data_IF_423131840268
#
_entry.id   IF_423131840268
#
_cell.length_a   1.000
_cell.length_b   1.000
_cell.length_c   1.000
_cell.angle_alpha   90.00
_cell.angle_beta   90.00
_cell.angle_gamma   90.00
#
_symmetry.space_group_name_H-M   'P 1'
#
loop_
_entity.id
_entity.type
_entity.pdbx_description
1 polymer ?
#
# COMPACT_ATOMS: atom_id res chain seq x y z
N UNK A 1 -5.66 -12.55 -5.50
CA UNK A 1 -6.33 -11.97 -6.71
C UNK A 1 -5.63 -10.54 -6.57
N UNK A 2 -5.08 -10.28 -7.89
CA UNK A 2 -4.30 -8.90 -7.96
C UNK A 2 -5.21 -7.99 -8.82
N UNK A 3 -5.86 -6.80 -8.36
CA UNK A 3 -6.77 -6.11 -8.96
C UNK A 3 -6.05 -4.61 -9.08
N UNK A 4 -6.38 -4.58 -10.68
CA UNK A 4 -5.81 -3.16 -11.04
C UNK A 4 -6.68 -2.38 -11.28
N UNK A 5 -7.00 -1.52 -9.82
CA UNK A 5 -7.96 -0.90 -9.38
C UNK A 5 -7.79 0.66 -10.22
N UNK A 6 -9.00 0.74 -10.87
CA UNK A 6 -9.30 1.98 -11.28
C UNK A 6 -9.48 3.69 -10.67
N UNK A 7 -9.43 4.74 -11.18
CA UNK A 7 -9.57 5.77 -10.15
C UNK A 7 -10.97 6.21 -10.06
N UNK A 8 -11.32 6.95 -9.10
CA UNK A 8 -12.80 7.09 -9.09
C UNK A 8 -13.90 6.44 -7.64
N UNK A 9 -13.06 5.36 -7.68
CA UNK A 9 -13.78 4.52 -6.60
C UNK A 9 -12.82 4.27 -5.50
N UNK A 10 -13.47 3.54 -4.34
CA UNK A 10 -12.68 3.18 -2.98
C UNK A 10 -12.46 1.79 -3.30
N UNK A 11 -11.23 1.65 -2.86
CA UNK A 11 -10.94 0.24 -2.09
C UNK A 11 -11.79 -0.71 -1.90
N UNK A 12 -13.02 -0.47 -0.97
CA UNK A 12 -14.08 -0.78 -1.10
C UNK A 12 -15.15 -1.28 -1.46
N UNK A 13 -15.70 -0.18 -2.41
CA UNK A 13 -16.18 -0.23 -3.58
C UNK A 13 -15.34 -1.43 -4.77
N UNK A 14 -14.33 -1.42 -4.80
CA UNK A 14 -13.60 -2.68 -5.75
C UNK A 14 -13.76 -3.83 -5.46
N UNK A 15 -13.48 -4.01 -3.90
CA UNK A 15 -13.76 -5.17 -2.99
C UNK A 15 -14.83 -5.40 -3.32
N UNK A 16 -16.26 -4.77 -3.39
CA UNK A 16 -17.80 -5.61 -2.70
C UNK A 16 -17.84 -5.89 -4.38
N UNK A 17 -17.21 -4.98 -5.61
CA UNK A 17 -17.30 -5.36 -7.10
C UNK A 17 -17.08 -6.81 -7.20
N UNK A 18 -15.56 -7.05 -6.83
CA UNK A 18 -14.97 -8.50 -7.00
C UNK A 18 -15.71 -9.46 -6.15
N UNK A 19 -16.09 -9.50 -4.88
CA UNK A 19 -17.02 -9.91 -4.55
C UNK A 19 -18.59 -10.52 -4.57
N UNK A 20 -19.27 -9.44 -5.21
CA UNK A 20 -20.17 -9.50 -5.99
C UNK A 20 -20.02 -11.05 -7.62
N UNK A 21 -18.70 -10.37 -8.34
CA UNK A 21 -18.80 -11.60 -9.09
C UNK A 21 -18.08 -12.67 -9.08
N UNK A 22 -17.48 -12.91 -8.05
CA UNK A 22 -17.15 -14.18 -7.62
C UNK A 22 -18.28 -14.79 -6.66
N UNK A 23 -19.16 -14.43 -6.24
CA UNK A 23 -19.64 -14.94 -5.21
C UNK A 23 -19.61 -15.35 -4.12
N UNK A 24 -18.61 -14.55 -3.68
CA UNK A 24 -17.85 -15.01 -2.41
C UNK A 24 -18.10 -13.99 -1.21
N UNK A 25 -18.68 -14.41 -0.19
CA UNK A 25 -18.61 -13.21 0.95
C UNK A 25 -17.35 -12.81 1.99
N UNK A 26 -16.64 -13.67 1.71
CA UNK A 26 -15.35 -13.65 2.96
C UNK A 26 -14.06 -13.27 1.65
N UNK A 27 -14.22 -11.89 1.74
CA UNK A 27 -13.34 -11.34 1.13
C UNK A 27 -12.42 -9.95 1.97
N UNK A 28 -11.41 -10.12 1.84
CA UNK A 28 -10.63 -8.55 1.92
C UNK A 28 -9.68 -8.13 1.30
N UNK A 29 -9.71 -6.81 1.17
CA UNK A 29 -8.37 -5.93 0.27
C UNK A 29 -7.11 -5.83 1.34
N UNK A 30 -5.95 -6.07 0.73
CA UNK A 30 -4.83 -6.11 1.36
C UNK A 30 -3.82 -4.11 1.21
N UNK A 31 -4.40 -3.87 1.95
CA UNK A 31 -3.80 -1.95 2.07
C UNK A 31 -4.71 -1.04 1.31
N UNK A 32 -5.30 -0.21 2.16
CA UNK A 32 -6.27 0.68 1.29
C UNK A 32 -5.55 1.52 0.13
N UNK A 33 -6.24 2.06 -1.39
CA UNK A 33 -6.08 3.09 -2.15
C UNK A 33 -6.89 4.37 -1.80
N UNK A 34 -6.48 5.04 -2.50
CA UNK A 34 -7.74 6.17 -2.29
C UNK A 34 -8.59 6.09 -3.60
N UNK A 35 -9.61 6.63 -3.26
CA UNK A 35 -10.40 7.16 -4.41
C UNK A 35 -9.82 7.70 -6.05
N UNK A 36 -8.60 8.42 -5.26
CA UNK A 36 -7.58 9.06 -6.44
C UNK A 36 -6.89 7.98 -7.40
N UNK A 37 -6.38 6.95 -6.09
CA UNK A 37 -5.29 6.54 -6.17
C UNK A 37 -5.63 5.27 -7.46
N UNK A 38 -4.46 4.92 -8.38
CA UNK A 38 -5.17 3.74 -9.35
C UNK A 38 -4.14 2.28 -8.95
N UNK A 39 -4.18 1.61 -9.57
CA UNK A 39 -3.01 0.15 -9.66
C UNK A 39 -3.71 -0.97 -8.65
N UNK A 40 -2.18 -1.81 -8.52
CA UNK A 40 -2.18 -3.03 -7.68
C UNK A 40 -3.10 -2.76 -6.68
N UNK A 41 -4.23 -3.61 -6.56
CA UNK A 41 -5.14 -3.78 -5.09
C UNK A 41 -4.93 -5.41 -5.17
N UNK A 42 -4.40 -5.99 -3.80
CA UNK A 42 -4.87 -6.98 -3.67
C UNK A 42 -5.97 -7.59 -3.00
N UNK A 43 -6.64 -8.38 -3.14
CA UNK A 43 -7.39 -8.78 -2.57
C UNK A 43 -7.46 -10.41 -2.25
N UNK A 44 -7.54 -10.41 -0.81
CA UNK A 44 -8.14 -12.08 -0.17
C UNK A 44 -9.14 -12.20 -0.27
N UNK A 45 -9.55 -13.72 -0.66
CA UNK A 45 -10.89 -14.39 -1.34
C UNK A 45 -10.98 -15.79 -0.27
N UNK A 46 -11.82 -16.02 0.50
CA UNK A 46 -12.10 -17.41 1.53
C UNK A 46 -10.97 -17.08 2.35
N UNK A 47 -10.43 -18.59 3.02
CA UNK A 47 -9.45 -18.35 3.76
C UNK A 47 -7.94 -17.66 3.52
N UNK A 48 -7.63 -16.97 2.72
CA UNK A 48 -6.60 -16.16 2.28
C UNK A 48 -6.77 -14.64 2.84
N UNK A 49 -8.08 -14.37 3.29
CA UNK A 49 -8.03 -13.44 4.67
C UNK A 49 -7.56 -13.52 6.01
N UNK A 50 -7.23 -14.67 6.39
CA UNK A 50 -6.26 -15.08 7.50
C UNK A 50 -4.96 -14.59 7.16
N UNK A 51 -3.95 -14.69 6.24
CA UNK A 51 -3.44 -13.85 5.18
C UNK A 51 -3.38 -12.64 5.31
N UNK A 52 -4.47 -11.86 5.25
CA UNK A 52 -4.32 -10.28 4.41
C UNK A 52 -3.26 -9.44 5.24
N UNK A 53 -3.15 -9.44 6.34
CA UNK A 53 -2.25 -8.78 7.69
C UNK A 53 -0.88 -9.18 6.96
N UNK A 54 -0.26 -10.09 6.22
CA UNK A 54 1.39 -10.07 5.82
C UNK A 54 1.02 -9.60 4.55
N UNK A 55 0.28 -9.70 3.52
CA UNK A 55 0.48 -9.01 2.29
C UNK A 55 0.29 -7.22 2.78
N UNK A 56 -0.73 -6.98 3.82
CA UNK A 56 -0.54 -5.39 4.13
C UNK A 56 0.53 -4.87 4.36
N UNK A 57 1.04 -5.27 5.25
CA UNK A 57 2.77 -5.29 5.77
C UNK A 57 3.57 -5.10 4.42
N UNK A 58 3.71 -5.81 3.25
CA UNK A 58 4.49 -5.45 2.84
C UNK A 58 5.37 -4.21 1.78
N UNK A 59 6.49 -3.68 1.79
CA UNK A 59 6.81 -2.45 1.02
C UNK A 59 5.90 -2.25 -0.05
N UNK A 60 5.71 -0.84 -0.76
CA UNK A 60 4.98 -0.58 -2.00
C UNK A 60 6.09 0.37 -2.57
N UNK A 61 5.61 0.50 -3.89
CA UNK A 61 6.27 1.12 -4.53
C UNK A 61 5.08 2.20 -5.48
N UNK A 62 4.94 3.44 -5.44
CA UNK A 62 4.51 4.02 -6.18
C UNK A 62 4.72 5.04 -7.55
N UNK A 63 4.41 5.36 -8.56
CA UNK A 63 4.37 6.44 -9.03
C UNK A 63 3.75 7.64 -8.99
N UNK A 64 4.13 8.87 -8.88
CA UNK A 64 3.07 9.79 -8.35
C UNK A 64 3.47 11.13 -8.55
N UNK A 65 2.46 11.79 -9.44
CA UNK A 65 2.57 13.23 -10.14
C UNK A 65 2.05 14.24 -9.29
N UNK A 66 3.07 14.93 -8.95
CA UNK A 66 2.81 16.09 -7.87
C UNK A 66 2.33 17.19 -8.85
N UNK A 67 1.57 18.15 -8.11
CA UNK A 67 1.71 19.61 -8.99
C UNK A 67 2.40 20.24 -8.18
N UNK A 68 3.08 21.53 -8.04
CA UNK A 68 3.33 21.87 -6.62
C UNK A 68 2.96 23.60 -7.19
N UNK A 69 2.84 24.48 -6.54
CA UNK A 69 2.11 25.93 -6.13
C UNK A 69 0.48 25.72 -5.59
N UNK A 70 -0.11 24.47 -5.24
CA UNK A 70 -1.45 24.49 -4.23
C UNK A 70 -1.17 23.35 -3.64
N UNK A 71 -1.98 23.55 -2.70
CA UNK A 71 -2.29 22.76 -1.42
C UNK A 71 -3.60 22.43 -1.37
N UNK A 72 -3.78 21.34 -1.37
CA UNK A 72 -5.52 21.01 -1.10
C UNK A 72 -5.38 20.33 0.23
N UNK A 73 -7.04 20.36 0.96
CA UNK A 73 -7.33 19.60 2.17
C UNK A 73 -7.52 18.54 2.06
N UNK A 74 -7.30 17.85 1.01
CA UNK A 74 -7.48 15.88 0.92
C UNK A 74 -5.48 15.97 0.77
N UNK A 75 -5.03 16.92 0.28
CA UNK A 75 -3.59 16.55 -0.21
C UNK A 75 -3.43 15.42 -1.54
N UNK A 76 -4.76 15.64 -2.35
CA UNK A 76 -4.75 15.80 -3.74
C UNK A 76 -5.83 16.31 -4.33
N UNK A 77 -5.65 16.47 -5.65
CA UNK A 77 -6.18 17.23 -6.59
C UNK A 77 -8.18 17.39 -6.64
N UNK A 78 -8.29 16.66 -5.87
CA UNK A 78 -9.98 16.29 -5.15
C UNK A 78 -10.21 17.08 -4.63
N UNK A 79 -9.49 17.42 -3.38
CA UNK A 79 -9.62 17.92 -2.46
C UNK A 79 -9.68 19.62 -2.83
N UNK A 80 -10.98 20.33 -1.67
CA UNK A 80 -10.84 21.84 -1.42
C UNK A 80 -9.35 22.37 -1.82
N UNK A 81 -8.81 23.48 -2.19
CA UNK A 81 -7.97 24.21 -2.49
C UNK A 81 -7.93 25.23 -0.99
N UNK A 82 -6.88 24.95 -0.55
CA UNK A 82 -6.29 25.38 1.22
C UNK A 82 -5.64 26.73 0.64
N UNK A 83 -4.31 26.55 -0.13
CA UNK A 83 -3.35 27.61 0.00
C UNK A 83 -2.54 27.37 -1.34
N UNK A 84 -1.91 28.48 -2.03
CA UNK A 84 -1.26 28.66 -3.12
C UNK A 84 -0.07 29.23 -2.77
N UNK A 85 1.10 28.83 -3.59
CA UNK A 85 2.41 29.79 -3.53
C UNK A 85 2.93 29.71 -4.82
N UNK A 86 3.98 30.32 -5.63
CA UNK A 86 4.74 30.06 -6.38
C UNK A 86 5.63 28.79 -6.30
N UNK A 87 5.52 27.83 -7.21
CA UNK A 87 6.78 26.91 -7.68
C UNK A 87 8.23 27.54 -7.94
N UNK A 88 8.94 28.34 -6.81
CA UNK A 88 10.52 28.88 -6.75
C UNK A 88 11.56 28.06 -6.37
N UNK A 89 11.90 27.16 -7.05
CA UNK A 89 12.99 25.93 -6.60
C UNK A 89 13.96 25.54 -8.05
N UNK A 90 14.82 25.51 -7.93
CA UNK A 90 15.58 24.92 -9.19
C UNK A 90 15.92 23.46 -8.73
N UNK A 91 16.14 22.60 -9.79
CA UNK A 91 16.18 21.29 -9.90
C UNK A 91 17.19 20.73 -8.44
N UNK A 92 18.54 21.42 -8.90
CA UNK A 92 19.25 21.13 -7.71
C UNK A 92 19.05 21.29 -6.16
N UNK A 93 17.82 22.34 -5.83
CA UNK A 93 17.04 22.06 -4.05
C UNK A 93 16.12 20.74 -4.20
N UNK A 94 15.12 20.85 -5.22
CA UNK A 94 14.43 19.80 -5.40
C UNK A 94 15.14 18.42 -5.28
N UNK A 95 16.60 18.10 -5.82
CA UNK A 95 16.75 17.06 -5.16
C UNK A 95 17.73 16.47 -4.25
N UNK A 96 18.23 17.43 -3.55
CA UNK A 96 18.65 17.95 -1.90
C UNK A 96 17.60 17.34 -1.35
N UNK A 97 16.26 18.00 -1.35
CA UNK A 97 15.30 17.88 -0.90
C UNK A 97 14.89 16.60 -0.72
N UNK A 98 14.65 15.74 -1.94
CA UNK A 98 13.93 14.38 -2.31
C UNK A 98 15.10 13.79 -1.48
N UNK A 99 16.55 14.03 -1.40
CA UNK A 99 17.59 12.86 -0.86
C UNK A 99 17.23 12.80 0.65
N UNK A 100 16.92 13.97 1.35
CA UNK A 100 16.56 14.39 2.41
C UNK A 100 15.52 13.72 3.44
N UNK A 101 14.39 13.31 2.06
CA UNK A 101 13.22 12.41 3.28
C UNK A 101 13.73 11.00 2.72
N UNK A 102 14.74 10.54 2.59
CA UNK A 102 15.13 8.88 2.16
C UNK A 102 15.51 8.51 3.48
N UNK A 103 15.30 7.52 4.12
CA UNK A 103 14.91 7.12 5.72
C UNK A 103 13.84 6.66 6.19
N UNK A 104 14.34 6.65 7.58
CA UNK A 104 13.40 6.52 8.95
C UNK A 104 13.05 7.93 9.30
N UNK A 105 11.86 8.33 9.20
CA UNK A 105 10.87 9.52 9.54
C UNK A 105 9.73 9.18 10.37
N UNK A 106 9.59 10.63 10.97
CA UNK A 106 7.82 10.35 11.79
C UNK A 106 7.01 11.20 10.56
N UNK A 107 5.97 10.53 10.16
CA UNK A 107 4.62 11.18 9.78
C UNK A 107 3.54 11.37 10.77
N UNK A 108 2.89 12.48 10.40
CA UNK A 108 1.63 12.40 10.79
C UNK A 108 0.51 11.96 9.87
N UNK A 109 -0.08 10.68 10.28
CA UNK A 109 -0.85 11.01 9.05
C UNK A 109 -2.29 11.78 8.61
N UNK A 110 -2.60 11.75 7.81
CA UNK A 110 -3.96 13.21 7.22
C UNK A 110 -5.08 12.49 7.90
N UNK A 111 -5.95 13.37 7.55
CA UNK A 111 -7.37 13.57 8.55
C UNK A 111 -8.57 12.61 7.43
N UNK A 112 -7.99 12.46 6.16
CA UNK A 112 -8.62 11.98 5.17
C UNK A 112 -7.84 10.46 5.11
N UNK A 113 -8.32 9.75 5.68
CA UNK A 113 -7.60 8.45 5.91
C UNK A 113 -8.68 7.51 6.80
N UNK A 114 -8.27 5.90 6.53
CA UNK A 114 -9.13 5.14 7.16
C UNK A 114 -8.86 4.63 8.47
N UNK A 115 -7.61 5.18 9.35
CA UNK A 115 -7.12 4.96 10.35
C UNK A 115 -8.44 5.37 11.26
N UNK A 116 -8.91 4.14 12.57
CA UNK A 116 -9.93 4.42 13.15
C UNK A 116 -9.94 5.15 14.56
N UNK A 117 -10.63 6.24 14.79
CA UNK A 117 -10.64 6.69 15.96
C UNK A 117 -12.14 6.67 16.72
N UNK A 118 -11.90 6.26 17.85
CA UNK A 118 -13.52 6.16 18.37
C UNK A 118 -14.43 5.25 17.67
N UNK A 119 -13.53 4.09 17.19
CA UNK A 119 -14.86 3.42 16.08
C UNK A 119 -15.13 3.80 14.61
N UNK A 120 -15.06 5.25 14.61
CA UNK A 120 -14.94 5.35 12.89
C UNK A 120 -13.57 6.41 12.47
N UNK A 121 -13.36 5.85 11.44
CA UNK A 121 -12.45 6.37 10.55
C UNK A 121 -12.39 7.47 10.28
N UNK A 122 -10.76 8.34 10.35
CA UNK A 122 -10.40 9.63 10.51
C UNK A 122 -11.35 10.64 9.19
N UNK A 123 -11.54 10.12 8.49
CA UNK A 123 -12.13 10.82 6.85
C UNK A 123 -14.05 11.47 7.14
N UNK A 124 -14.17 10.20 8.56
CA UNK A 124 -15.51 10.40 8.17
C UNK A 124 -15.81 11.90 9.60
N UNK A 125 -14.45 12.35 10.41
CA UNK A 125 -14.33 12.99 11.32
C UNK A 125 -14.48 14.48 10.02
N UNK A 126 -13.38 14.22 9.02
CA UNK A 126 -12.89 15.19 8.35
C UNK A 126 -14.29 15.72 7.52
N UNK A 127 -15.04 14.98 6.78
CA UNK A 127 -15.81 15.71 6.56
C UNK A 127 -16.80 16.00 7.18
N UNK A 128 -16.53 15.95 8.65
CA UNK A 128 -17.80 16.49 9.38
C UNK A 128 -17.06 18.14 10.17
N UNK A 129 -15.75 18.51 9.32
CA UNK A 129 -15.18 19.60 9.36
C UNK A 129 -14.36 19.19 10.79
N UNK A 130 -14.24 18.39 11.57
CA UNK A 130 -13.87 18.17 12.61
C UNK A 130 -12.06 17.39 12.70
N UNK A 131 -11.14 18.00 13.01
CA UNK A 131 -9.95 18.39 13.17
C UNK A 131 -9.41 17.05 14.02
N UNK A 132 -8.75 16.10 14.40
CA UNK A 132 -8.32 15.08 15.99
C UNK A 132 -6.98 15.20 15.29
N UNK A 133 -6.26 15.38 16.44
CA UNK A 133 -4.85 15.06 17.15
C UNK A 133 -4.85 13.85 16.42
N UNK A 134 -3.47 13.68 15.96
CA UNK A 134 -3.04 11.94 15.61
C UNK A 134 -1.63 11.81 16.08
N UNK A 135 -0.79 10.89 16.65
CA UNK A 135 -0.22 10.52 16.66
C UNK A 135 1.49 10.42 15.84
N UNK A 136 2.13 10.87 15.51
CA UNK A 136 3.16 10.47 14.69
C UNK A 136 3.24 9.19 14.52
N UNK A 137 4.07 8.48 13.19
CA UNK A 137 3.91 7.21 12.69
C UNK A 137 5.16 7.20 12.46
N UNK A 138 6.07 6.22 12.44
CA UNK A 138 7.63 5.79 12.02
C UNK A 138 7.06 5.22 10.71
N UNK A 139 7.59 5.87 9.45
CA UNK A 139 7.57 5.37 8.12
C UNK A 139 9.42 4.90 7.75
N UNK A 140 9.55 4.36 6.51
CA UNK A 140 10.69 4.55 5.80
C UNK A 140 10.29 4.56 4.68
N UNK A 141 10.85 6.12 3.53
CA UNK A 141 11.00 6.08 2.31
C UNK A 141 12.30 5.68 2.39
N UNK A 142 12.52 3.95 1.17
CA UNK A 142 13.63 3.77 0.43
C UNK A 142 14.24 4.45 -0.10
N UNK A 143 13.71 5.26 -0.99
CA UNK A 143 13.88 5.58 -2.72
C UNK A 143 12.83 6.56 -2.86
N UNK A 144 13.45 7.63 -3.57
CA UNK A 144 12.47 8.47 -4.39
C UNK A 144 13.38 8.38 -5.52
N UNK A 145 12.87 8.33 -6.53
CA UNK A 145 13.61 8.58 -8.03
C UNK A 145 12.89 9.51 -8.69
N UNK A 146 13.50 10.78 -9.22
CA UNK A 146 12.77 11.59 -10.18
C UNK A 146 12.85 11.61 -11.61
N UNK A 147 11.92 10.74 -11.97
CA UNK A 147 11.13 10.35 -13.17
C UNK A 147 11.34 11.20 -14.66
N UNK A 148 10.54 12.41 -14.15
CA UNK A 148 10.60 13.44 -15.27
C UNK A 148 10.28 14.77 -14.76
N UNK A 149 10.07 15.76 -15.02
CA UNK A 149 10.12 17.28 -14.94
C UNK A 149 9.29 17.39 -16.32
N UNK A 150 7.79 17.77 -16.12
CA UNK A 150 7.13 18.16 -17.09
C UNK A 150 7.62 19.69 -17.53
N UNK A 151 7.04 20.79 -16.35
CA UNK A 151 7.09 21.99 -15.66
C UNK A 151 7.32 22.22 -14.50
N UNK A 152 8.23 23.40 -14.69
CA UNK A 152 8.56 23.58 -12.91
C UNK A 152 7.69 23.31 -11.73
N UNK A 153 5.90 23.28 -12.07
CA UNK A 153 5.15 22.49 -11.13
C UNK A 153 4.80 21.86 -11.31
N UNK A 154 5.38 20.79 -12.65
CA UNK A 154 4.65 19.23 -12.55
C UNK A 154 5.51 18.63 -12.88
N UNK A 155 5.77 17.39 -11.67
CA UNK A 155 7.06 16.75 -11.81
C UNK A 155 5.87 15.16 -11.59
N UNK A 156 7.05 14.04 -11.76
CA UNK A 156 7.00 12.58 -11.65
C UNK A 156 7.91 11.96 -10.65
N UNK A 157 7.67 11.66 -9.94
CA UNK A 157 8.48 10.76 -8.76
C UNK A 157 8.09 9.10 -8.65
N UNK A 158 9.00 8.57 -8.75
CA UNK A 158 9.08 7.12 -8.12
C UNK A 158 9.15 7.06 -6.70
N UNK A 159 8.26 6.53 -5.40
CA UNK A 159 8.63 6.39 -4.11
C UNK A 159 8.05 4.98 -3.86
N UNK A 160 9.52 3.99 -3.52
CA UNK A 160 9.62 3.51 -2.75
C UNK A 160 9.69 3.34 -1.15
N UNK A 161 8.53 2.29 -0.29
CA UNK A 161 8.21 2.78 1.02
C UNK A 161 7.67 1.59 2.25
N UNK A 162 7.52 1.97 2.95
CA UNK A 162 6.92 1.03 4.01
C UNK A 162 5.64 1.02 4.34
N UNK A 163 5.06 0.33 4.84
CA UNK A 163 3.68 0.08 5.16
C UNK A 163 3.44 1.56 5.65
N UNK A 164 2.29 1.57 5.72
CA UNK A 164 1.34 3.12 6.22
C UNK A 164 2.10 4.68 6.14
N UNK A 165 2.85 4.27 5.02
CA UNK A 165 2.81 5.75 4.42
C UNK A 165 2.24 6.79 3.56
N UNK A 166 1.83 7.85 3.87
CA UNK A 166 0.95 8.28 3.03
C UNK A 166 1.40 9.36 1.88
N UNK A 167 1.50 8.64 0.83
CA UNK A 167 1.97 9.50 -0.06
C UNK A 167 1.91 10.98 -0.54
N UNK A 168 0.66 11.34 -0.42
CA UNK A 168 -0.17 12.91 -0.19
C UNK A 168 0.48 13.62 1.06
N UNK A 169 0.72 12.89 2.50
CA UNK A 169 1.32 13.97 3.25
C UNK A 169 2.68 14.21 3.28
N UNK A 170 3.60 12.69 2.37
CA UNK A 170 4.88 13.01 2.47
C UNK A 170 5.19 14.33 0.60
N UNK A 171 4.20 14.09 -0.23
CA UNK A 171 4.21 14.89 -0.88
C UNK A 171 3.81 16.90 -0.48
N UNK A 172 3.22 16.72 0.73
CA UNK A 172 3.09 18.28 0.94
C UNK A 172 4.03 18.46 1.55
N UNK A 173 4.98 17.67 2.76
CA UNK A 173 6.33 18.08 3.06
C UNK A 173 7.37 18.21 2.25
N UNK A 174 7.34 17.24 1.24
CA UNK A 174 8.64 18.03 0.28
C UNK A 174 7.86 19.51 0.06
N UNK A 175 6.51 19.37 -0.93
CA UNK A 175 6.60 21.01 -0.84
C UNK A 175 7.16 22.00 0.22
N UNK A 176 6.27 21.70 1.22
CA UNK A 176 6.94 22.76 2.40
C UNK A 176 8.40 22.68 2.58
N UNK A 177 9.09 22.06 2.20
CA UNK A 177 10.89 21.90 2.33
C UNK A 177 11.63 23.06 1.15
N UNK A 178 10.79 22.76 -0.05
CA UNK A 178 10.85 23.76 -0.82
C UNK A 178 10.16 24.96 -0.96
N UNK A 179 10.08 25.72 0.32
CA UNK A 179 8.79 26.57 0.56
C UNK A 179 7.63 27.06 -0.58
N UNK A 180 6.98 25.85 -1.17
CA UNK A 180 6.44 25.57 -2.00
C UNK A 180 5.00 24.84 -1.35
N UNK A 181 3.80 25.29 -2.03
CA UNK A 181 2.39 24.46 -1.71
C UNK A 181 2.99 23.34 -2.65
N UNK A 182 2.30 21.82 -2.95
CA UNK A 182 2.20 20.89 -3.41
C UNK A 182 1.51 19.92 -2.71
N UNK A 183 0.40 19.42 -4.07
CA UNK A 183 -0.53 18.49 -4.05
C UNK A 183 -0.05 17.30 -5.35
N UNK A 184 -0.92 15.47 -4.85
CA UNK A 184 -0.84 14.46 -5.68
C UNK A 184 -2.18 14.66 -6.55
N UNK A 185 -1.36 14.61 -8.11
CA UNK A 185 -2.33 15.12 -8.96
C UNK A 185 -2.50 13.30 -9.85
N UNK A 186 -1.67 12.70 -9.74
CA UNK A 186 -2.10 11.30 -10.12
C UNK A 186 -1.00 10.10 -8.96
N UNK A 187 -1.53 8.98 -8.88
CA UNK A 187 -0.93 8.31 -7.37
C UNK A 187 -1.41 6.68 -8.18
N UNK A 188 -0.71 5.97 -8.83
CA UNK A 188 -0.20 4.93 -9.24
C UNK A 188 0.69 3.92 -8.22
N UNK A 189 -0.10 3.10 -7.33
CA UNK A 189 0.65 1.97 -6.49
C UNK A 189 0.89 0.76 -7.99
N UNK A 190 2.30 0.81 -8.12
CA UNK A 190 2.95 -0.16 -9.05
C UNK A 190 3.51 -2.03 -8.41
N UNK A 191 3.72 -1.72 -6.94
CA UNK A 191 3.84 -2.55 -6.49
C UNK A 191 3.42 -2.65 -4.89
N UNK A 192 3.11 -4.07 -4.20
CA UNK A 192 3.49 -4.59 -2.96
C UNK A 192 4.57 -5.88 -2.93
N UNK A 193 5.26 -5.58 -2.11
CA UNK A 193 6.20 -7.04 -2.37
C UNK A 193 6.85 -7.27 -3.22
N UNK A 194 6.36 -8.49 -3.32
CA UNK A 194 7.26 -9.14 -4.96
C UNK A 194 5.62 -9.12 -6.13
N UNK A 195 4.77 -8.35 -5.73
CA UNK A 195 3.79 -8.12 -6.50
C UNK A 195 3.75 -6.92 -7.05
N UNK A 196 3.41 -6.88 -8.60
CA UNK A 196 3.43 -5.99 -9.57
C UNK A 196 2.64 -5.92 -10.50
N UNK A 197 2.31 -4.50 -11.00
CA UNK A 197 1.13 -4.11 -11.77
C UNK A 197 0.88 -5.37 -13.15
N UNK A 198 2.12 -5.80 -13.73
CA UNK A 198 1.78 -6.43 -14.53
C UNK A 198 1.18 -7.83 -14.50
N UNK A 199 1.16 -8.36 -13.10
CA UNK A 199 -0.06 -9.97 -12.73
C UNK A 199 -1.25 -9.18 -12.61
N UNK A 200 -1.57 -8.27 -12.82
CA UNK A 200 -2.94 -7.39 -12.12
C UNK A 200 -3.86 -7.81 -13.24
N UNK A 201 -4.95 -7.73 -12.61
CA UNK A 201 -6.16 -7.60 -13.54
C UNK A 201 -7.24 -6.64 -13.40
N UNK A 202 -7.62 -5.92 -14.73
CA UNK A 202 -8.32 -4.96 -14.91
C UNK A 202 -9.59 -5.17 -14.05
N UNK A 203 -10.74 -4.64 -13.70
CA UNK A 203 -11.66 -4.58 -12.72
C UNK A 203 -12.99 -5.02 -14.15
N UNK A 204 -12.92 -6.74 -14.53
CA UNK A 204 -13.75 -6.79 -15.30
C UNK A 204 -14.93 -7.69 -14.76
N UNK A 205 -16.14 -8.03 -15.49
CA UNK A 205 -17.35 -8.70 -15.05
C UNK A 205 -17.24 -9.71 -15.36
N UNK A 206 -15.98 -10.33 -15.77
CA UNK A 206 -16.24 -12.01 -15.71
C UNK A 206 -15.80 -12.76 -14.75
N UNK A 207 -16.64 -13.84 -14.25
CA UNK A 207 -16.36 -14.74 -12.91
C UNK A 207 -15.13 -15.42 -13.10
N UNK A 208 -15.05 -16.63 -14.23
CA UNK A 208 -14.60 -16.82 -15.66
C UNK A 208 -12.70 -16.06 -15.44
N UNK A 209 -13.18 -14.95 -15.83
CA UNK A 209 -11.43 -14.49 -15.77
C UNK A 209 -11.12 -14.30 -14.56
N UNK A 210 -11.81 -13.64 -13.20
CA UNK A 210 -11.18 -13.63 -12.18
C UNK A 210 -10.48 -14.72 -11.52
N UNK A 211 -11.32 -16.26 -12.27
CA UNK A 211 -10.68 -17.53 -11.45
C UNK A 211 -9.56 -18.26 -11.87
N UNK A 212 -9.13 -17.60 -13.54
CA UNK A 212 -7.97 -17.75 -14.16
C UNK A 212 -6.56 -17.25 -13.31
N UNK A 213 -7.06 -16.13 -12.67
CA UNK A 213 -5.80 -15.04 -12.30
C UNK A 213 -5.84 -15.25 -10.71
N UNK A 214 -6.81 -15.92 -9.88
CA UNK A 214 -6.09 -16.12 -8.80
C UNK A 214 -5.20 -16.96 -8.43
N UNK A 215 -4.74 -15.90 -7.44
CA UNK A 215 -2.91 -17.19 -7.19
C UNK A 215 -3.04 -17.60 -5.68
N UNK A 216 -2.68 -19.03 -5.39
CA UNK A 216 -2.78 -19.50 -4.23
C UNK A 216 -2.33 -18.78 -2.88
N UNK A 217 -2.29 -19.16 -1.95
CA UNK A 217 -2.58 -18.92 -0.81
C UNK A 217 -0.79 -18.62 -0.91
N UNK A 218 -0.26 -20.16 -0.96
CA UNK A 218 1.27 -20.47 -0.84
C UNK A 218 2.08 -19.48 -1.00
N UNK A 219 1.54 -18.51 -3.19
CA UNK A 219 2.66 -17.76 -3.90
C UNK A 219 2.63 -16.29 -2.84
N UNK A 220 1.26 -15.98 -2.58
CA UNK A 220 1.31 -14.83 -1.73
C UNK A 220 2.20 -14.60 -0.64
N UNK A 221 2.54 -15.86 -0.09
CA UNK A 221 3.11 -16.03 1.45
C UNK A 221 4.86 -16.50 0.91
N UNK A 222 5.11 -16.48 0.02
CA UNK A 222 6.76 -16.95 -0.57
C UNK A 222 7.78 -16.10 -0.17
N UNK A 223 7.17 -14.91 0.62
CA UNK A 223 8.36 -13.99 1.11
C UNK A 223 8.71 -14.60 2.59
N UNK A 224 8.24 -15.68 3.22
CA UNK A 224 8.50 -16.34 4.27
C UNK A 224 9.22 -17.70 3.81
N UNK A 225 10.14 -17.75 4.78
CA UNK A 225 10.86 -19.16 4.46
C UNK A 225 10.05 -20.53 4.61
N UNK A 226 10.53 -21.56 3.80
CA UNK A 226 9.96 -23.08 3.38
C UNK A 226 10.40 -23.97 4.38
N UNK A 227 9.77 -24.28 5.12
CA UNK A 227 10.41 -25.91 5.63
C UNK A 227 9.43 -26.87 5.49
N UNK A 228 10.29 -28.10 5.12
CA UNK A 228 9.98 -28.74 5.14
C UNK A 228 9.90 -29.94 6.26
N UNK A 229 8.99 -30.51 6.79
CA UNK A 229 8.44 -31.25 7.82
C UNK A 229 8.51 -33.07 7.36
N UNK A 230 8.95 -33.67 8.43
CA UNK A 230 8.58 -35.08 7.94
C UNK A 230 6.96 -35.81 8.47
N UNK A 231 6.90 -36.58 8.37
CA UNK A 231 4.98 -36.73 8.49
C UNK A 231 4.88 -36.88 9.87
N UNK A 232 5.97 -37.46 11.15
CA UNK A 232 5.24 -37.22 12.02
C UNK A 232 5.76 -36.30 13.14
N UNK A 233 6.47 -35.29 12.24
CA UNK A 233 6.97 -33.89 12.93
C UNK A 233 4.94 -32.84 12.08
N UNK A 234 5.07 -33.26 10.87
CA UNK A 234 3.39 -32.40 10.59
C UNK A 234 2.28 -32.68 11.56
N UNK A 235 2.10 -34.23 12.11
CA UNK A 235 1.25 -34.77 12.90
C UNK A 235 1.03 -34.04 13.93
N UNK A 236 2.68 -34.08 14.66
CA UNK A 236 2.76 -33.05 15.95
C UNK A 236 2.11 -31.50 15.69
N UNK A 237 2.40 -30.45 14.57
CA UNK A 237 2.00 -29.58 14.42
C UNK A 237 0.93 -29.45 14.32
N UNK A 238 0.18 -30.26 12.86
CA UNK A 238 -1.63 -30.48 13.33
C UNK A 238 -2.06 -30.53 14.06
N UNK A 239 -1.85 -31.50 15.43
CA UNK A 239 -1.94 -31.24 16.67
C UNK A 239 -1.90 -30.36 18.00
N UNK A 240 -1.76 -29.15 17.63
CA UNK A 240 -0.94 -28.04 18.27
C UNK A 240 0.51 -28.59 19.04
N UNK A 241 0.90 -29.06 18.92
CA UNK A 241 2.14 -29.79 19.51
C UNK A 241 3.31 -29.18 18.97
N UNK A 242 4.66 -28.72 19.81
CA UNK A 242 5.80 -28.38 19.67
C UNK A 242 6.44 -29.36 18.89
N UNK A 243 7.16 -28.54 17.46
CA UNK A 243 8.64 -29.37 16.97
C UNK A 243 9.79 -28.51 17.12
N UNK A 244 10.62 -29.55 17.74
CA UNK A 244 11.70 -29.02 18.20
C UNK A 244 12.69 -29.11 16.46
N UNK A 245 12.78 -27.99 15.38
CA UNK A 245 13.46 -27.56 14.42
C UNK A 245 14.94 -27.31 14.51
N UNK A 246 15.79 -28.45 14.67
CA UNK A 246 17.51 -27.48 14.57
C UNK A 246 17.40 -27.14 13.01
N UNK A 247 17.26 -25.50 13.57
CA UNK A 247 17.36 -24.79 12.47
C UNK A 247 19.12 -24.75 12.20
N UNK A 248 19.75 -24.94 10.91
CA UNK A 248 21.15 -24.30 11.06
C UNK A 248 20.88 -22.88 10.84
N UNK A 249 20.16 -22.28 10.35
CA UNK A 249 19.71 -20.83 10.25
C UNK A 249 18.72 -20.37 11.63
N UNK A 250 19.49 -19.62 12.23
CA UNK A 250 18.89 -18.82 13.37
C UNK A 250 17.64 -17.63 13.02
N UNK A 251 17.02 -18.02 12.43
CA UNK A 251 15.49 -17.17 11.82
C UNK A 251 14.68 -16.95 12.83
N UNK A 252 14.48 -16.20 13.72
CA UNK A 252 12.82 -16.15 14.89
C UNK A 252 12.11 -15.46 13.54
N UNK A 253 11.10 -15.81 13.67
CA UNK A 253 10.06 -15.48 12.50
C UNK A 253 8.63 -16.55 12.30
N UNK A 254 8.00 -15.95 11.08
CA UNK A 254 7.12 -16.42 10.78
C UNK A 254 7.66 -17.47 9.47
N UNK A 255 7.79 -18.68 9.48
CA UNK A 255 7.90 -19.33 8.37
C UNK A 255 6.18 -20.34 7.43
N UNK A 256 6.56 -20.63 6.74
CA UNK A 256 5.54 -21.80 5.84
C UNK A 256 6.41 -23.42 5.77
N UNK A 257 4.97 -23.70 6.80
CA UNK A 257 5.36 -25.33 6.96
C UNK A 257 4.52 -26.55 6.05
N UNK A 258 5.65 -27.38 5.14
CA UNK A 258 4.98 -28.52 4.42
C UNK A 258 5.54 -29.90 4.73
N UNK A 259 4.81 -30.45 4.57
CA UNK A 259 4.95 -31.99 4.62
C UNK A 259 5.68 -32.29 3.67
N UNK A 260 6.86 -33.51 4.00
CA UNK A 260 7.59 -33.76 2.86
C UNK A 260 6.82 -34.80 1.86
N UNK A 261 6.65 -34.46 0.52
CA UNK A 261 6.54 -35.49 -0.22
C UNK A 261 6.84 -36.66 -0.32
N UNK A 262 5.67 -37.66 0.05
CA UNK A 262 6.08 -39.47 0.19
C UNK A 262 6.90 -39.61 -1.63
N UNK A 263 8.12 -40.52 -0.85
CA UNK A 263 8.89 -40.94 -2.12
C UNK A 263 8.07 -42.03 -2.57
#
# INVERSE_FOLDING_TARGET
LLVDKPSGISSRDCLDLVRKILNEKKAGHCGTLDPLATGILPISIGEATKFSRYVSNLPKKYNVKILFGLETDTGDITGKEIYKTDAKFSTSELTKVLESFIGIQDQIPPMYSALKRNGKPLYYWARKGISLKRAPRSIEVRDINLKSIKKKEEIELEISCSKGTYIRTLVQSIGKSLHSAATVLELRRTHIGPFNENNSVKLDSSKDFYLKYILGSDEALKIFPKIVLSKEETKKIINGLQVDYNARQEKEGIVRLYEEEGS
#
